data_IF_255048976693
#
_entry.id   IF_255048976693
#
_cell.length_a   1.000
_cell.length_b   1.000
_cell.length_c   1.000
_cell.angle_alpha   90.00
_cell.angle_beta   90.00
_cell.angle_gamma   90.00
#
_symmetry.space_group_name_H-M   'P 1'
#
loop_
_entity.id
_entity.type
_entity.pdbx_description
1 polymer ?
#
# COMPACT_ATOMS: atom_id res chain seq x y z
N UNK A 1 -14.84 -2.19 -8.24
CA UNK A 1 -14.37 -2.90 -7.22
C UNK A 1 -13.02 -4.03 -7.28
N UNK A 2 -13.41 -4.86 -8.30
CA UNK A 2 -12.77 -6.11 -8.78
C UNK A 2 -11.06 -5.81 -8.80
N UNK A 3 -10.87 -4.42 -9.51
CA UNK A 3 -9.68 -4.06 -9.73
C UNK A 3 -8.86 -3.22 -9.01
N UNK A 4 -9.38 -2.75 -7.79
CA UNK A 4 -8.70 -2.35 -6.58
C UNK A 4 -8.45 -3.60 -5.68
N UNK A 5 -9.14 -4.41 -5.15
CA UNK A 5 -8.56 -5.44 -4.51
C UNK A 5 -7.89 -6.55 -5.32
N UNK A 6 -7.57 -6.58 -6.14
CA UNK A 6 -6.80 -7.75 -7.27
C UNK A 6 -5.38 -6.65 -7.17
N UNK A 7 -5.16 -5.41 -7.70
CA UNK A 7 -3.93 -4.59 -7.03
C UNK A 7 -3.56 -4.72 -6.00
N UNK A 8 -4.37 -4.80 -4.69
CA UNK A 8 -3.72 -5.28 -3.22
C UNK A 8 -3.26 -6.23 -3.13
N UNK A 9 -3.83 -7.03 -3.55
CA UNK A 9 -3.37 -8.82 -3.81
C UNK A 9 -1.82 -8.68 -3.95
N UNK A 10 -1.88 -8.50 -5.17
CA UNK A 10 -0.21 -8.16 -5.83
C UNK A 10 0.42 -7.53 -5.03
N UNK A 11 0.23 -5.74 -4.28
CA UNK A 11 1.18 -5.88 -3.74
C UNK A 11 1.12 -6.31 -2.66
N UNK A 12 0.22 -6.76 -1.65
CA UNK A 12 0.81 -7.77 -0.43
C UNK A 12 1.81 -8.79 -0.75
N UNK A 13 1.42 -9.68 -1.75
CA UNK A 13 2.41 -10.32 -2.01
C UNK A 13 4.00 -10.21 -2.21
N UNK A 14 3.96 -8.93 -3.34
CA UNK A 14 5.07 -8.15 -3.41
C UNK A 14 5.81 -7.89 -1.64
N UNK A 15 5.68 -7.26 -1.12
CA UNK A 15 5.74 -6.86 0.23
C UNK A 15 5.51 -7.80 1.23
N UNK A 16 5.32 -9.02 0.92
CA UNK A 16 6.05 -10.64 1.76
C UNK A 16 6.60 -11.27 0.49
N UNK A 17 7.36 -11.00 -0.47
CA UNK A 17 8.10 -11.81 -0.82
C UNK A 17 9.75 -11.52 -0.92
N UNK A 18 10.80 -12.20 -1.68
CA UNK A 18 12.38 -11.78 -0.93
C UNK A 18 12.58 -11.06 -2.07
N UNK A 19 11.71 -10.32 -3.15
CA UNK A 19 12.15 -9.01 -3.91
C UNK A 19 12.10 -7.72 -3.27
N UNK A 20 10.89 -7.49 -2.56
CA UNK A 20 10.50 -6.29 -1.89
C UNK A 20 11.47 -5.43 -1.73
N UNK A 21 12.85 -5.97 -0.95
CA UNK A 21 13.83 -4.58 -0.72
C UNK A 21 14.83 -4.97 -1.98
N UNK A 22 14.59 -5.07 -2.87
CA UNK A 22 15.58 -5.32 -4.11
C UNK A 22 15.71 -3.66 -4.63
N UNK A 23 17.25 -3.44 -4.76
CA UNK A 23 17.66 -2.22 -5.85
C UNK A 23 17.36 -2.18 -6.97
N UNK A 24 17.33 -3.70 -7.66
CA UNK A 24 17.18 -3.48 -8.75
C UNK A 24 15.47 -3.76 -9.49
N UNK A 25 14.73 -2.51 -9.99
CA UNK A 25 13.96 -2.41 -11.22
C UNK A 25 13.28 -3.91 -11.72
N UNK A 26 14.31 -4.70 -12.50
CA UNK A 26 13.89 -5.96 -13.36
C UNK A 26 13.23 -6.99 -12.18
N UNK A 27 14.25 -7.32 -10.93
CA UNK A 27 13.67 -8.05 -10.30
C UNK A 27 12.16 -7.88 -9.63
N UNK A 28 11.87 -6.33 -9.29
CA UNK A 28 10.69 -6.03 -8.93
C UNK A 28 9.74 -6.31 -10.05
N UNK A 29 9.88 -5.78 -11.06
CA UNK A 29 8.80 -5.88 -12.61
C UNK A 29 8.15 -7.22 -12.75
N UNK A 30 9.39 -8.29 -12.81
CA UNK A 30 9.00 -9.55 -13.25
C UNK A 30 8.72 -9.86 -12.45
N UNK A 31 8.73 -9.83 -10.84
CA UNK A 31 7.85 -10.35 -10.05
C UNK A 31 6.52 -9.93 -9.74
N UNK A 32 6.50 -8.70 -9.67
CA UNK A 32 5.19 -7.70 -9.97
C UNK A 32 4.07 -8.53 -11.25
N UNK A 33 5.12 -8.67 -12.31
CA UNK A 33 4.31 -9.20 -13.44
C UNK A 33 4.15 -10.48 -13.56
N UNK A 34 4.47 -11.39 -13.01
CA UNK A 34 4.48 -12.61 -13.04
C UNK A 34 3.45 -12.89 -11.96
N UNK A 35 3.57 -12.27 -10.87
CA UNK A 35 1.98 -12.39 -9.60
C UNK A 35 0.82 -12.33 -10.40
N UNK A 36 1.00 -11.02 -11.26
CA UNK A 36 -0.22 -10.28 -11.67
C UNK A 36 -0.76 -11.50 -13.32
N UNK A 37 0.18 -12.19 -13.45
CA UNK A 37 -0.68 -13.30 -14.32
C UNK A 37 -1.07 -14.35 -13.51
N UNK A 38 -0.44 -14.78 -12.85
CA UNK A 38 -0.96 -15.67 -11.47
C UNK A 38 -2.14 -15.84 -11.14
N UNK A 39 -2.61 -14.92 -10.43
CA UNK A 39 -3.50 -14.23 -9.77
C UNK A 39 -5.00 -13.77 -10.81
N UNK A 40 -4.40 -13.29 -12.08
CA UNK A 40 -4.99 -12.92 -12.97
C UNK A 40 -5.83 -14.91 -12.90
N UNK A 41 -4.86 -15.50 -13.33
CA UNK A 41 -5.38 -16.90 -14.54
C UNK A 41 -6.38 -17.75 -12.80
N UNK A 42 -5.80 -17.13 -12.11
CA UNK A 42 -6.59 -17.84 -11.17
C UNK A 42 -7.83 -17.24 -10.48
N UNK A 43 -8.23 -16.29 -11.21
CA UNK A 43 -9.29 -15.52 -10.48
C UNK A 43 -10.34 -15.40 -12.17
N UNK A 44 -10.12 -15.58 -13.09
CA UNK A 44 -10.59 -15.08 -13.86
C UNK A 44 -10.65 -16.27 -15.17
N UNK A 45 -11.13 -17.50 -15.09
CA UNK A 45 -11.44 -18.80 -16.03
C UNK A 45 -11.75 -18.08 -17.60
N UNK A 46 -12.41 -16.64 -18.00
CA UNK A 46 -12.87 -16.65 -19.07
C UNK A 46 -13.18 -15.15 -19.22
N UNK A 47 -11.36 -14.26 -18.99
CA UNK A 47 -11.85 -13.07 -18.48
C UNK A 47 -12.51 -12.22 -19.97
N UNK A 48 -13.06 -11.02 -19.84
CA UNK A 48 -13.58 -10.48 -21.06
C UNK A 48 -12.31 -9.16 -21.55
N UNK A 49 -12.61 -9.00 -22.89
CA UNK A 49 -11.48 -7.93 -23.43
C UNK A 49 -11.23 -7.38 -22.20
N UNK A 50 -12.46 -6.33 -21.57
CA UNK A 50 -12.38 -5.00 -21.19
C UNK A 50 -11.50 -5.23 -19.75
N UNK A 51 -11.72 -6.46 -19.25
CA UNK A 51 -10.49 -6.90 -18.19
C UNK A 51 -9.10 -7.95 -18.62
N UNK A 52 -8.89 -7.83 -19.90
CA UNK A 52 -7.25 -8.24 -20.15
C UNK A 52 -6.97 -6.98 -20.76
N UNK A 53 -7.66 -5.79 -20.70
CA UNK A 53 -7.22 -4.96 -21.32
C UNK A 53 -6.82 -3.72 -19.80
N UNK A 54 -7.51 -4.18 -19.13
CA UNK A 54 -7.05 -4.06 -17.36
C UNK A 54 -5.83 -4.30 -17.20
N UNK A 55 -6.09 -5.36 -17.06
CA UNK A 55 -4.68 -6.25 -16.51
C UNK A 55 -3.04 -6.14 -17.15
N UNK A 56 -3.46 -5.39 -18.76
CA UNK A 56 -2.07 -4.82 -19.38
C UNK A 56 -1.61 -3.75 -18.99
N UNK A 57 -2.90 -2.46 -18.72
CA UNK A 57 -2.62 -1.08 -18.19
C UNK A 57 -2.27 -1.42 -16.32
N UNK A 58 -2.07 -2.51 -15.61
CA UNK A 58 -1.73 -2.47 -14.66
C UNK A 58 -0.44 -2.89 -14.23
N UNK A 59 0.19 -3.86 -15.67
CA UNK A 59 1.35 -4.77 -15.97
C UNK A 59 2.56 -3.16 -16.18
N UNK A 60 1.60 -2.04 -17.16
CA UNK A 60 2.83 -1.15 -17.66
C UNK A 60 2.77 -0.28 -16.42
N UNK A 61 1.65 0.14 -15.01
CA UNK A 61 2.11 0.49 -14.20
C UNK A 61 2.57 -0.10 -13.10
N UNK A 62 2.90 -1.03 -13.00
CA UNK A 62 3.94 -1.67 -12.26
C UNK A 62 5.30 -1.83 -12.87
N UNK A 63 5.82 -1.46 -13.89
CA UNK A 63 6.81 -0.60 -14.56
C UNK A 63 7.39 0.00 -13.39
N UNK A 64 6.55 1.41 -13.73
CA UNK A 64 6.66 2.50 -13.08
C UNK A 64 6.66 2.49 -11.12
N UNK A 65 6.24 1.44 -11.09
CA UNK A 65 6.17 1.45 -9.53
C UNK A 65 7.80 0.21 -9.21
N UNK A 66 7.94 -0.22 -9.86
CA UNK A 66 9.13 -1.04 -9.52
C UNK A 66 10.35 -0.33 -9.79
N UNK A 67 10.31 0.72 -10.56
CA UNK A 67 11.40 2.32 -10.40
C UNK A 67 11.83 2.59 -8.98
N UNK A 68 10.01 3.36 -8.73
CA UNK A 68 10.54 3.95 -7.76
C UNK A 68 10.52 3.30 -6.14
N UNK A 69 9.68 2.34 -6.52
CA UNK A 69 10.62 1.05 -5.48
C UNK A 69 11.52 0.83 -5.23
N UNK A 70 12.35 0.41 -6.51
CA UNK A 70 13.85 0.44 -6.17
C UNK A 70 15.04 1.20 -5.59
N UNK A 71 14.55 2.82 -6.14
CA UNK A 71 14.83 3.94 -5.96
C UNK A 71 15.04 4.10 -4.59
N UNK A 72 13.75 3.87 -3.59
CA UNK A 72 13.16 3.78 -2.46
C UNK A 72 13.90 3.04 -1.55
N UNK A 73 14.26 1.69 -2.15
CA UNK A 73 15.44 0.64 -1.05
C UNK A 73 16.40 1.03 -1.02
N UNK A 74 17.30 1.69 -2.42
CA UNK A 74 18.22 2.29 -2.30
C UNK A 74 18.28 3.36 -1.26
N UNK A 75 17.58 4.48 -1.41
CA UNK A 75 17.37 5.07 -0.14
C UNK A 75 17.25 4.84 1.30
N UNK A 76 17.39 3.43 1.34
CA UNK A 76 17.53 2.93 2.34
C UNK A 76 16.38 2.52 3.39
N UNK A 77 15.00 2.21 2.71
CA UNK A 77 13.78 2.21 3.17
C UNK A 77 13.55 0.90 2.94
N UNK A 78 13.06 0.03 3.91
CA UNK A 78 12.73 -1.18 3.83
C UNK A 78 11.04 -1.88 4.07
N UNK A 79 10.47 -2.23 3.16
CA UNK A 79 9.17 -2.66 3.81
C UNK A 79 9.40 -3.98 4.70
N UNK A 80 8.88 -3.62 5.90
CA UNK A 80 9.11 -4.21 6.83
C UNK A 80 7.64 -5.36 7.17
N UNK A 81 6.18 -4.49 6.74
CA UNK A 81 5.10 -5.20 6.70
C UNK A 81 4.26 -4.41 5.82
N UNK A 82 3.44 -5.87 5.37
CA UNK A 82 2.15 -5.74 4.46
C UNK A 82 0.93 -6.24 5.11
N UNK A 83 -0.12 -5.19 4.72
CA UNK A 83 -1.41 -5.31 5.31
C UNK A 83 -1.64 -5.88 6.91
N UNK A 84 -0.78 -4.93 7.73
CA UNK A 84 -0.72 -4.89 9.06
C UNK A 84 -1.71 -4.36 9.89
N UNK A 85 -2.26 -5.79 10.81
CA UNK A 85 -3.93 -5.62 11.15
C UNK A 85 -3.38 -4.56 12.30
N UNK A 86 -4.30 -4.09 12.75
CA UNK A 86 -4.25 -2.81 13.83
C UNK A 86 -5.20 -3.91 15.17
N UNK A 87 -4.69 -4.04 16.16
CA UNK A 87 -5.52 -4.85 17.20
C UNK A 87 -7.30 -4.09 17.28
N UNK A 88 -7.76 -4.91 17.14
CA UNK A 88 -9.59 -4.79 18.01
C UNK A 88 -9.27 -3.99 19.63
N UNK A 89 -10.12 -3.08 19.67
CA UNK A 89 -10.42 -2.67 21.58
C UNK A 89 -9.76 -1.38 21.15
N UNK A 90 -8.19 -0.66 19.95
CA UNK A 90 -8.06 0.42 20.13
C UNK A 90 -9.31 1.72 20.12
N UNK A 91 -9.10 2.71 21.30
CA UNK A 91 -10.17 3.57 21.53
C UNK A 91 -9.36 4.80 20.63
N UNK A 92 -10.52 5.93 19.68
CA UNK A 92 -9.90 6.89 19.69
C UNK A 92 -10.20 7.95 20.58
N UNK A 93 -9.24 8.75 21.42
CA UNK A 93 -8.84 9.34 22.16
C UNK A 93 -10.08 8.51 23.68
N UNK A 94 -10.41 9.05 24.52
CA UNK A 94 -12.07 8.98 25.70
C UNK A 94 -13.13 8.60 24.87
N UNK A 95 -12.97 8.02 23.61
CA UNK A 95 -14.39 7.28 23.15
C UNK A 95 -14.85 6.20 23.22
N UNK A 96 -15.91 5.94 23.06
CA UNK A 96 -16.78 4.36 23.67
C UNK A 96 -16.48 3.46 22.32
N UNK A 97 -16.02 3.99 21.31
CA UNK A 97 -16.01 3.31 19.63
C UNK A 97 -14.61 2.62 19.91
N UNK A 98 -14.73 1.37 19.44
CA UNK A 98 -13.48 0.15 19.10
C UNK A 98 -13.34 0.66 17.69
N UNK A 99 -11.63 1.13 17.25
CA UNK A 99 -11.44 1.23 15.82
C UNK A 99 -10.04 -0.16 15.85
N UNK A 100 -10.77 -0.64 14.31
CA UNK A 100 -9.68 -1.71 14.22
C UNK A 100 -9.52 -1.26 12.42
N UNK A 101 -8.52 -1.18 11.32
CA UNK A 101 -8.04 -1.46 10.42
C UNK A 101 -6.91 -2.15 9.87
N UNK A 102 -6.68 -1.75 8.33
CA UNK A 102 -5.64 -2.74 8.38
C UNK A 102 -4.71 -1.81 7.85
N UNK A 103 -3.44 -1.98 8.03
CA UNK A 103 -2.56 -0.47 7.09
C UNK A 103 -1.91 -1.43 5.97
N UNK A 104 -1.91 -1.01 4.91
CA UNK A 104 -1.56 -1.16 3.20
C UNK A 104 -0.35 -1.66 3.73
N UNK A 105 0.42 -1.20 4.31
CA UNK A 105 2.19 -1.33 4.01
C UNK A 105 2.78 -0.57 5.07
N UNK A 106 3.97 -0.60 5.68
CA UNK A 106 4.71 -0.57 6.26
C UNK A 106 6.78 -0.54 6.00
N UNK A 107 6.98 1.30 6.13
CA UNK A 107 8.39 0.93 5.09
C UNK A 107 8.80 1.63 6.57
N UNK A 108 10.52 1.05 6.88
CA UNK A 108 11.20 1.71 7.68
C UNK A 108 12.63 1.98 7.27
N UNK A 109 12.91 3.11 7.60
CA UNK A 109 14.81 3.53 7.47
C UNK A 109 14.86 4.16 8.90
N UNK A 110 16.13 3.31 9.08
CA UNK A 110 17.12 3.78 10.61
C UNK A 110 15.63 4.11 11.69
N UNK A 111 15.69 5.02 11.81
CA UNK A 111 14.44 5.24 13.20
C UNK A 111 13.14 6.45 12.41
N UNK A 112 12.93 5.86 11.73
CA UNK A 112 11.83 6.55 10.87
C UNK A 112 10.84 5.62 9.84
N UNK A 113 9.64 5.70 10.87
CA UNK A 113 8.76 4.47 9.85
C UNK A 113 7.69 5.43 8.87
N UNK A 114 6.63 5.04 7.90
CA UNK A 114 6.53 5.76 6.52
C UNK A 114 4.99 4.40 6.45
N UNK A 115 3.76 4.91 6.83
CA UNK A 115 2.32 4.25 7.10
C UNK A 115 2.43 4.76 5.14
N UNK A 116 2.13 3.62 4.52
CA UNK A 116 1.74 3.76 2.76
C UNK A 116 0.01 2.93 3.36
N UNK A 117 -0.69 3.94 2.26
CA UNK A 117 -1.60 3.48 1.82
C UNK A 117 -1.67 3.59 0.19
N UNK A 118 -2.62 2.51 -0.16
CA UNK A 118 -1.98 2.21 -1.90
C UNK A 118 -3.88 2.79 -2.36
N UNK A 119 -3.84 3.54 -3.01
CA UNK A 119 -4.77 4.23 -4.01
C UNK A 119 -4.96 3.98 -5.09
N UNK A 120 -5.71 3.15 -5.67
CA UNK A 120 -5.73 3.00 -7.21
C UNK A 120 -7.08 4.19 -7.75
N UNK A 121 -6.28 5.10 -8.26
CA UNK A 121 -7.28 6.57 -8.67
C UNK A 121 -8.21 6.04 -9.76
N UNK A 122 -9.70 6.14 -9.55
CA UNK A 122 -10.45 6.34 -10.71
C UNK A 122 -10.54 7.78 -11.12
N UNK A 123 -9.90 7.44 -12.38
CA UNK A 123 -9.77 8.96 -13.24
C UNK A 123 -8.56 10.04 -12.71
N UNK A 124 -8.54 11.03 -13.11
CA UNK A 124 -7.36 11.46 -13.44
C UNK A 124 -7.26 12.70 -11.77
N UNK A 125 -7.69 11.59 -10.80
CA UNK A 125 -7.45 12.50 -9.31
C UNK A 125 -6.14 12.18 -9.01
N UNK A 126 -5.34 13.48 -8.77
CA UNK A 126 -4.36 13.42 -8.57
C UNK A 126 -4.32 13.58 -6.73
N UNK A 127 -3.68 12.43 -6.07
CA UNK A 127 -3.86 12.88 -4.73
C UNK A 127 -2.78 14.15 -4.28
N UNK A 128 -3.10 14.91 -3.75
CA UNK A 128 -2.06 15.59 -3.06
C UNK A 128 -2.45 16.16 -1.69
N UNK A 129 -1.55 17.21 -1.29
CA UNK A 129 -1.87 16.94 0.50
C UNK A 129 -3.12 18.38 0.57
N UNK A 130 -3.64 19.16 -0.44
CA UNK A 130 -4.32 20.10 -0.71
C UNK A 130 -5.81 18.91 -0.76
N UNK A 131 -6.03 17.80 -1.07
CA UNK A 131 -7.04 16.95 -1.83
C UNK A 131 -7.37 16.55 -0.19
N UNK A 132 -6.30 15.64 0.25
CA UNK A 132 -6.84 15.43 2.40
C UNK A 132 -7.38 16.26 2.43
N UNK A 133 -7.22 17.86 2.68
CA UNK A 133 -8.34 19.11 3.22
C UNK A 133 -9.33 19.35 2.42
N UNK A 134 -10.23 20.18 2.87
CA UNK A 134 -11.54 20.52 2.17
C UNK A 134 -11.57 21.71 3.52
N UNK A 135 -11.90 23.13 3.54
CA UNK A 135 -12.24 23.84 4.43
C UNK A 135 -11.94 23.52 5.79
N UNK A 136 -10.55 22.79 5.79
CA UNK A 136 -9.35 22.49 6.70
C UNK A 136 -10.07 21.39 7.77
N UNK A 137 -10.75 20.90 7.52
CA UNK A 137 -11.29 19.38 7.78
C UNK A 137 -10.60 18.18 6.63
N UNK A 138 -10.21 17.18 6.92
CA UNK A 138 -10.04 16.03 6.50
C UNK A 138 -11.34 15.25 5.54
N UNK A 139 -10.90 15.16 4.44
CA UNK A 139 -11.83 14.64 3.42
C UNK A 139 -11.62 12.99 3.13
N UNK A 140 -10.15 12.70 3.66
CA UNK A 140 -9.92 11.19 3.89
C UNK A 140 -9.27 11.58 5.21
N UNK A 141 -9.91 10.20 5.75
CA UNK A 141 -9.47 10.37 7.34
C UNK A 141 -8.47 8.57 7.77
N UNK A 142 -8.56 7.97 6.60
CA UNK A 142 -7.44 6.57 6.30
C UNK A 142 -6.26 6.84 7.21
N UNK A 143 -5.55 7.97 6.35
CA UNK A 143 -3.73 8.07 7.13
C UNK A 143 -3.98 8.58 8.25
N UNK A 144 -4.74 9.59 8.80
CA UNK A 144 -4.70 10.20 9.93
C UNK A 144 -4.73 9.09 11.04
N UNK A 145 -5.95 8.42 10.87
CA UNK A 145 -6.37 7.57 11.67
C UNK A 145 -5.02 6.52 11.71
N UNK A 146 -4.69 5.82 10.84
CA UNK A 146 -3.57 4.88 10.98
C UNK A 146 -2.79 5.37 11.42
N UNK A 147 -2.15 6.77 11.41
CA UNK A 147 -1.17 7.45 12.22
C UNK A 147 -1.54 7.36 13.66
N UNK A 148 -2.83 7.80 13.93
CA UNK A 148 -3.12 7.61 15.58
C UNK A 148 -3.00 5.78 16.11
N UNK A 149 -3.68 5.54 15.22
CA UNK A 149 -3.57 3.70 15.63
C UNK A 149 -2.36 3.30 15.61
N UNK A 150 -1.20 3.62 14.89
CA UNK A 150 0.73 3.38 14.91
C UNK A 150 0.69 3.20 16.52
N UNK A 151 0.31 3.86 17.39
CA UNK A 151 0.62 4.42 18.91
C UNK A 151 0.24 2.66 19.82
N UNK A 152 -0.81 2.58 19.23
CA UNK A 152 -1.05 0.81 19.45
C UNK A 152 -0.40 -0.23 19.04
N UNK A 153 0.78 -0.09 18.17
CA UNK A 153 1.81 -1.30 17.25
C UNK A 153 3.20 -1.31 18.21
N UNK A 154 3.34 -1.70 19.12
CA UNK A 154 4.70 -1.61 20.23
C UNK A 154 5.91 -1.82 19.59
N UNK A 155 6.04 -2.03 18.27
CA UNK A 155 7.00 -2.18 17.61
C UNK A 155 7.24 -0.89 16.99
N UNK A 156 6.39 -0.28 16.42
CA UNK A 156 6.26 1.08 15.64
C UNK A 156 6.81 2.35 16.83
N UNK A 157 5.89 1.84 18.39
CA UNK A 157 6.12 3.19 18.92
C UNK A 157 7.83 4.04 19.14
N UNK A 158 8.86 3.02 19.06
CA UNK A 158 10.23 4.13 19.61
C UNK A 158 10.22 4.98 18.36
N UNK A 159 9.48 4.73 17.08
CA UNK A 159 9.82 5.59 15.76
C UNK A 159 9.40 6.98 15.45
N UNK A 160 10.15 7.60 14.38
CA UNK A 160 9.19 8.98 13.93
C UNK A 160 8.75 8.42 12.81
N UNK A 161 7.14 8.67 12.93
CA UNK A 161 6.42 8.02 11.95
C UNK A 161 5.66 8.86 11.42
N UNK A 162 6.09 8.48 9.23
CA UNK A 162 5.37 9.77 8.46
C UNK A 162 3.99 8.88 7.82
N UNK A 163 3.50 9.79 7.03
CA UNK A 163 2.50 9.15 6.34
C UNK A 163 2.82 9.55 4.67
N UNK A 164 2.19 8.48 3.76
CA UNK A 164 2.41 8.44 2.23
C UNK A 164 1.66 7.93 1.90
#
# INVERSE_FOLDING_TARGET
MVYGNFTHSILQNFGDSDVRNSTNVADIADYLTTECHRLFDLRFSSPSAVIRAQAELLNNRFVSFATKQAARAADGWQIISSERNIPSGCKLFDSTFDISGIIDRIDRRDNEICLIDYKTPNSNTRYTQKSLFKNDLFTDLQLPLYFFLSDYLEDLKPHKVSLA
#
